data_IF_451266004325
#
_entry.id   IF_451266004325
#
_cell.length_a   1.000
_cell.length_b   1.000
_cell.length_c   1.000
_cell.angle_alpha   90.00
_cell.angle_beta   90.00
_cell.angle_gamma   90.00
#
_symmetry.space_group_name_H-M   'P 1'
#
loop_
_entity.id
_entity.type
_entity.pdbx_description
1 polymer ?
#
# COMPACT_ATOMS: atom_id res chain seq x y z
N UNK A 1 -17.72 -4.76 -47.55
CA UNK A 1 -16.51 -4.78 -47.43
C UNK A 1 -15.54 -4.71 -45.72
N UNK A 2 -15.99 -5.80 -45.09
CA UNK A 2 -14.96 -5.84 -43.85
C UNK A 2 -14.03 -5.42 -43.36
N UNK A 3 -13.77 -4.56 -43.07
CA UNK A 3 -12.13 -3.81 -42.55
C UNK A 3 -11.75 -5.31 -41.25
N UNK A 4 -10.86 -5.99 -41.83
CA UNK A 4 -10.30 -6.91 -40.48
C UNK A 4 -9.22 -5.65 -39.83
N UNK A 5 -9.18 -5.14 -38.87
CA UNK A 5 -8.32 -4.95 -38.27
C UNK A 5 -7.42 -6.21 -38.18
N UNK A 6 -5.97 -6.26 -38.89
CA UNK A 6 -4.98 -6.67 -38.07
C UNK A 6 -4.68 -5.93 -36.86
N UNK A 7 -5.16 -6.39 -35.60
CA UNK A 7 -4.23 -5.77 -34.73
C UNK A 7 -3.05 -5.99 -33.93
N UNK A 8 -1.81 -5.22 -34.40
CA UNK A 8 -0.64 -5.66 -33.71
C UNK A 8 -0.22 -5.79 -32.18
N UNK A 9 -0.88 -7.51 -31.89
CA UNK A 9 0.07 -8.07 -31.07
C UNK A 9 0.42 -8.28 -29.74
N UNK A 10 0.01 -6.76 -29.13
CA UNK A 10 -0.15 -6.76 -27.44
C UNK A 10 -1.38 -7.03 -26.86
N UNK A 11 -1.58 -7.37 -25.59
CA UNK A 11 -2.72 -7.29 -24.50
C UNK A 11 -3.51 -6.27 -24.92
N UNK A 12 -4.52 -5.84 -25.21
CA UNK A 12 -5.38 -4.80 -25.48
C UNK A 12 -5.71 -4.08 -24.26
N UNK A 13 -4.63 -2.81 -24.56
CA UNK A 13 -4.63 -1.96 -22.81
C UNK A 13 -6.46 -1.27 -22.97
N UNK A 14 -7.41 -2.08 -22.51
CA UNK A 14 -8.53 -1.85 -22.44
C UNK A 14 -9.39 -2.14 -21.48
N UNK A 15 -10.72 -1.61 -20.30
CA UNK A 15 -10.91 -1.99 -19.53
C UNK A 15 -11.56 -3.22 -19.44
N UNK A 16 -12.09 -3.52 -20.54
CA UNK A 16 -12.40 -4.92 -20.22
C UNK A 16 -11.76 -6.06 -20.13
N UNK A 17 -10.36 -5.81 -20.77
CA UNK A 17 -9.17 -6.50 -20.57
C UNK A 17 -8.71 -6.47 -19.44
N UNK A 18 -8.66 -5.33 -19.06
CA UNK A 18 -8.71 -4.71 -17.13
C UNK A 18 -8.93 -5.51 -16.29
N UNK A 19 -10.64 -5.67 -16.48
CA UNK A 19 -11.08 -6.46 -15.78
C UNK A 19 -11.73 -7.73 -15.38
N UNK A 20 -11.38 -8.14 -16.61
CA UNK A 20 -11.35 -9.61 -16.76
C UNK A 20 -9.57 -10.26 -16.44
N UNK A 21 -8.56 -9.48 -16.49
CA UNK A 21 -7.26 -9.88 -15.47
C UNK A 21 -7.72 -9.97 -14.13
N UNK A 22 -8.02 -8.45 -13.62
CA UNK A 22 -8.51 -8.17 -12.30
C UNK A 22 -9.48 -9.36 -11.26
N UNK A 23 -10.83 -9.78 -11.99
CA UNK A 23 -11.04 -10.88 -11.74
C UNK A 23 -10.28 -12.36 -11.60
N UNK A 24 -9.71 -12.31 -12.48
CA UNK A 24 -7.85 -13.98 -12.09
C UNK A 24 -7.29 -13.23 -10.76
N UNK A 25 -7.17 -12.37 -10.68
CA UNK A 25 -6.19 -11.95 -9.58
C UNK A 25 -6.50 -11.39 -8.17
N UNK A 26 -7.60 -11.29 -7.82
CA UNK A 26 -8.73 -10.80 -6.55
C UNK A 26 -9.14 -11.75 -5.93
N UNK A 27 -8.90 -12.98 -6.07
CA UNK A 27 -8.92 -14.42 -4.88
C UNK A 27 -7.46 -14.37 -4.52
N UNK A 28 -6.51 -13.88 -4.60
CA UNK A 28 -5.24 -13.83 -4.24
C UNK A 28 -4.75 -12.50 -3.71
N UNK A 29 -5.26 -11.43 -4.23
CA UNK A 29 -4.93 -10.26 -3.58
C UNK A 29 -5.34 -9.93 -2.42
N UNK A 30 -6.63 -10.36 -2.57
CA UNK A 30 -7.18 -10.50 -0.57
C UNK A 30 -6.50 -11.26 0.33
N UNK A 31 -5.63 -12.18 -0.05
CA UNK A 31 -4.86 -13.09 0.62
C UNK A 31 -4.20 -12.52 1.95
N UNK A 32 -3.53 -12.33 2.86
CA UNK A 32 -2.39 -11.81 3.81
C UNK A 32 -1.06 -12.48 3.21
N UNK A 33 -0.37 -11.45 3.14
CA UNK A 33 1.21 -11.62 2.91
C UNK A 33 1.98 -11.85 3.98
N UNK A 34 2.41 -13.15 4.26
CA UNK A 34 3.33 -13.46 5.64
C UNK A 34 4.14 -13.75 5.50
N UNK A 35 4.98 -14.11 4.30
CA UNK A 35 6.48 -14.71 3.23
C UNK A 35 6.98 -13.73 1.64
N UNK A 36 8.08 -13.57 1.77
CA UNK A 36 8.46 -12.69 0.78
C UNK A 36 8.59 -13.49 -0.91
N UNK A 37 7.85 -14.30 -0.86
CA UNK A 37 7.27 -15.34 -1.66
C UNK A 37 6.53 -14.70 -2.01
N UNK A 38 5.25 -14.56 -0.96
CA UNK A 38 3.81 -13.83 -1.52
C UNK A 38 4.29 -12.50 -1.81
N UNK A 39 4.66 -11.94 -1.25
CA UNK A 39 5.23 -10.40 -1.79
C UNK A 39 5.73 -10.31 -3.00
N UNK A 40 6.57 -11.28 -3.72
CA UNK A 40 7.12 -11.19 -5.04
C UNK A 40 5.81 -11.77 -5.99
N UNK A 41 5.16 -12.92 -5.22
CA UNK A 41 3.88 -12.94 -6.32
C UNK A 41 3.08 -12.14 -6.21
N UNK A 42 2.60 -11.14 -5.70
CA UNK A 42 1.80 -9.91 -5.55
C UNK A 42 2.14 -8.70 -6.46
N UNK A 43 3.47 -8.34 -6.21
CA UNK A 43 4.23 -7.27 -7.10
C UNK A 43 3.92 -8.41 -8.71
N UNK A 44 3.97 -9.69 -8.89
CA UNK A 44 4.02 -10.12 -10.41
C UNK A 44 2.23 -9.92 -10.52
N UNK A 45 1.22 -10.07 -9.67
CA UNK A 45 -0.01 -9.82 -10.01
C UNK A 45 -0.51 -8.31 -10.86
N UNK A 46 0.26 -7.60 -9.90
CA UNK A 46 0.23 -5.96 -9.88
C UNK A 46 0.77 -5.79 -11.57
N UNK A 47 1.89 -6.26 -11.91
CA UNK A 47 2.71 -6.30 -12.97
C UNK A 47 1.68 -6.75 -14.39
N UNK A 48 1.07 -8.08 -14.15
CA UNK A 48 0.00 -8.41 -15.06
C UNK A 48 -1.54 -7.70 -15.20
N UNK A 49 -1.36 -6.79 -14.34
CA UNK A 49 -2.68 -6.01 -14.26
C UNK A 49 -2.35 -4.43 -14.92
N UNK A 50 -0.37 -4.27 -14.75
CA UNK A 50 -0.27 -2.81 -15.33
C UNK A 50 -0.35 -3.26 -16.88
N UNK A 51 0.51 -4.51 -17.65
CA UNK A 51 0.54 -4.69 -18.67
C UNK A 51 -0.96 -4.53 -19.88
N UNK A 52 -2.07 -4.75 -18.90
CA UNK A 52 -3.16 -4.59 -19.64
C UNK A 52 -4.22 -3.43 -19.36
N UNK A 53 -3.22 -2.82 -18.32
CA UNK A 53 -4.14 -1.10 -17.90
C UNK A 53 -4.32 -0.04 -19.49
N UNK A 54 -5.63 0.27 -18.99
CA UNK A 54 -5.73 1.51 -20.12
C UNK A 54 -4.93 2.25 -19.78
N UNK A 55 -4.75 3.42 -20.55
CA UNK A 55 -4.15 4.91 -20.10
C UNK A 55 -4.59 5.83 -19.03
N UNK A 56 -5.51 5.72 -19.30
CA UNK A 56 -6.44 6.74 -17.69
C UNK A 56 -6.06 5.91 -16.67
N UNK A 57 -5.53 4.94 -15.90
CA UNK A 57 -5.11 4.58 -14.78
C UNK A 57 -3.65 3.91 -14.67
N UNK A 58 -3.08 3.98 -16.07
CA UNK A 58 -1.98 3.10 -16.17
C UNK A 58 -0.85 3.60 -15.08
N UNK A 59 -0.80 5.17 -15.44
CA UNK A 59 0.39 5.89 -14.51
C UNK A 59 -0.14 5.72 -12.94
N UNK A 60 -1.12 5.60 -12.71
CA UNK A 60 -1.61 5.16 -10.82
C UNK A 60 -1.66 4.62 -10.49
N UNK A 61 -1.73 3.06 -11.44
CA UNK A 61 -1.54 1.59 -11.67
C UNK A 61 -0.08 1.26 -10.93
N UNK A 62 1.00 1.88 -11.86
CA UNK A 62 2.41 1.83 -11.91
C UNK A 62 3.09 2.48 -10.89
N UNK A 63 2.61 3.05 -10.02
CA UNK A 63 3.20 3.90 -8.85
C UNK A 63 2.61 2.61 -7.84
N UNK A 64 1.27 2.15 -7.91
CA UNK A 64 0.90 1.08 -7.02
C UNK A 64 2.20 -0.18 -7.11
N UNK A 65 2.44 -0.66 -8.15
CA UNK A 65 2.81 -1.53 -8.24
C UNK A 65 4.94 -1.18 -8.09
N UNK A 66 4.93 0.11 -8.42
CA UNK A 66 6.51 0.44 -7.83
C UNK A 66 6.52 0.17 -6.57
N UNK A 67 5.56 0.47 -6.03
CA UNK A 67 5.70 0.25 -4.09
C UNK A 67 5.59 -0.85 -3.79
N UNK A 68 4.89 -1.85 -4.00
CA UNK A 68 4.79 -3.34 -4.08
C UNK A 68 6.25 -3.68 -3.76
N UNK A 69 6.79 -3.61 -5.29
CA UNK A 69 8.89 -3.70 -5.62
C UNK A 69 9.31 -2.90 -4.70
N UNK A 70 8.81 -2.06 -4.19
CA UNK A 70 10.20 -1.13 -3.08
C UNK A 70 9.86 -2.15 -1.74
N UNK A 71 8.38 -2.60 -1.40
CA UNK A 71 8.05 -3.13 -0.10
C UNK A 71 8.58 -4.61 -0.53
N UNK A 72 8.47 -5.44 -1.55
CA UNK A 72 9.45 -6.59 -1.79
C UNK A 72 10.95 -6.35 -1.49
N UNK A 73 11.49 -5.57 -1.62
CA UNK A 73 13.28 -5.43 -1.59
C UNK A 73 13.79 -4.46 -0.02
N UNK A 74 12.87 -4.21 0.84
CA UNK A 74 13.26 -3.27 1.60
C UNK A 74 14.03 -4.47 2.67
N UNK A 75 14.57 -3.60 3.28
CA UNK A 75 15.24 -4.33 4.25
C UNK A 75 15.15 -4.29 5.59
N UNK A 76 14.40 -5.04 6.25
CA UNK A 76 13.17 -4.83 7.21
C UNK A 76 14.51 -4.43 8.74
N UNK A 77 15.92 -4.23 8.49
CA UNK A 77 16.45 -3.78 10.07
C UNK A 77 17.15 -2.78 9.57
N UNK A 78 17.05 -2.05 8.37
CA UNK A 78 17.31 -0.41 7.50
C UNK A 78 16.64 0.46 7.76
N UNK A 79 16.24 1.55 8.97
CA UNK A 79 15.46 2.58 9.62
C UNK A 79 15.47 3.31 8.01
N UNK A 80 16.50 4.17 7.61
CA UNK A 80 16.02 4.87 6.82
C UNK A 80 15.32 3.94 5.21
N UNK A 81 15.69 2.73 5.09
CA UNK A 81 14.71 2.06 3.97
C UNK A 81 13.14 1.68 4.68
N UNK A 82 13.13 1.48 5.95
CA UNK A 82 11.42 1.86 6.99
C UNK A 82 11.47 3.04 6.02
N UNK A 83 11.65 3.99 6.61
CA UNK A 83 11.19 5.58 6.38
C UNK A 83 10.80 5.86 5.08
N UNK A 84 11.56 5.28 4.17
CA UNK A 84 11.34 5.92 3.06
C UNK A 84 10.06 4.99 2.17
N UNK A 85 10.18 3.72 2.30
CA UNK A 85 8.93 2.90 2.28
C UNK A 85 7.61 3.70 2.92
N UNK A 86 7.53 4.06 4.01
CA UNK A 86 6.89 4.59 4.30
C UNK A 86 6.16 6.05 3.78
N UNK A 87 6.95 7.06 3.05
CA UNK A 87 7.03 7.58 2.45
C UNK A 87 6.85 7.85 0.89
N UNK A 88 6.98 6.85 0.43
CA UNK A 88 6.42 6.86 -0.63
C UNK A 88 4.89 5.74 -0.94
N UNK A 89 4.71 4.81 0.67
CA UNK A 89 3.15 4.59 0.87
C UNK A 89 2.39 5.80 0.77
N UNK A 90 2.96 6.98 1.17
CA UNK A 90 1.91 8.54 1.52
C UNK A 90 1.92 8.87 0.00
N UNK A 91 2.63 8.77 -0.76
CA UNK A 91 2.85 9.49 -1.75
C UNK A 91 1.83 8.85 -3.01
N UNK A 92 2.09 7.16 -2.44
CA UNK A 92 1.20 6.58 -3.65
C UNK A 92 -0.64 6.93 -3.33
N UNK A 93 -1.03 7.33 -1.88
CA UNK A 93 -2.16 7.64 -1.86
C UNK A 93 -3.27 8.00 -2.50
N UNK A 94 -3.18 8.90 -3.45
CA UNK A 94 -3.76 9.67 -4.23
C UNK A 94 -4.23 8.29 -5.43
N UNK A 95 -2.89 7.90 -6.36
CA UNK A 95 -2.80 6.72 -6.81
C UNK A 95 -3.63 5.63 -6.68
N UNK A 96 -3.66 5.20 -5.56
CA UNK A 96 -4.48 4.04 -4.89
C UNK A 96 -6.16 4.71 -4.74
N UNK A 97 -6.48 5.77 -4.70
CA UNK A 97 -7.92 6.05 -4.60
C UNK A 97 -8.38 6.07 -5.94
N UNK A 98 -7.13 6.67 -6.79
CA UNK A 98 -7.94 6.85 -8.01
C UNK A 98 -7.90 5.34 -8.96
N UNK A 99 -7.14 4.78 -8.74
CA UNK A 99 -7.41 3.30 -9.03
C UNK A 99 -8.59 2.25 -8.52
N UNK A 100 -8.99 2.99 -7.24
CA UNK A 100 -9.83 2.50 -6.59
C UNK A 100 -11.41 3.13 -7.61
N UNK A 101 -11.20 3.80 -7.58
CA UNK A 101 -12.59 4.60 -8.22
C UNK A 101 -12.96 4.73 -9.30
N UNK A 102 -11.70 4.17 -10.07
CA UNK A 102 -11.80 4.03 -11.97
C UNK A 102 -12.24 2.43 -11.62
N UNK A 103 -11.67 1.77 -11.22
CA UNK A 103 -12.11 -0.10 -10.95
C UNK A 103 -13.58 0.16 -10.32
N UNK A 104 -13.75 0.47 -9.32
CA UNK A 104 -15.70 0.73 -8.92
C UNK A 104 -16.26 0.88 -9.75
N UNK A 105 -16.52 2.01 -10.58
CA UNK A 105 -16.80 2.58 -11.65
C UNK A 105 -17.12 1.81 -13.19
N UNK A 106 -15.98 0.72 -13.27
CA UNK A 106 -15.59 0.28 -14.37
C UNK A 106 -15.64 -1.03 -14.55
N UNK A 107 -15.18 -1.80 -13.76
CA UNK A 107 -15.07 -3.25 -13.24
C UNK A 107 -16.27 -3.79 -12.21
N UNK A 108 -17.29 -2.84 -11.66
CA UNK A 108 -18.05 -2.83 -10.55
C UNK A 108 -17.79 -3.85 -9.35
N UNK A 109 -16.04 -3.47 -8.96
CA UNK A 109 -15.25 -4.60 -8.33
C UNK A 109 -15.07 -3.26 -7.10
N UNK A 110 -15.27 -3.64 -5.85
CA UNK A 110 -14.94 -2.72 -4.68
C UNK A 110 -13.50 -3.50 -4.22
N UNK A 111 -12.24 -2.88 -4.76
CA UNK A 111 -10.72 -3.27 -4.12
C UNK A 111 -10.18 -2.89 -2.43
N UNK A 112 -10.99 -2.07 -1.93
CA UNK A 112 -10.50 -1.69 -0.95
C UNK A 112 -10.52 -2.86 0.31
N UNK A 113 -11.29 -3.86 0.23
CA UNK A 113 -10.56 -5.10 1.13
C UNK A 113 -9.73 -5.73 1.10
N UNK A 114 -8.71 -5.56 -0.24
CA UNK A 114 -6.87 -5.87 -0.41
C UNK A 114 -5.98 -5.19 -0.35
N UNK A 115 -6.13 -3.41 -0.80
CA UNK A 115 -5.46 -2.49 -0.65
C UNK A 115 -5.36 -1.64 1.00
N UNK A 116 -5.75 -2.57 2.16
CA UNK A 116 -5.23 -1.79 2.86
C UNK A 116 -3.87 -1.60 3.44
N UNK A 117 -2.41 -0.74 2.55
CA UNK A 117 -1.69 -0.54 2.68
C UNK A 117 -1.45 0.17 4.20
N UNK A 118 -1.68 -0.70 5.37
CA UNK A 118 -0.89 0.09 6.48
C UNK A 118 0.32 0.19 6.27
N UNK A 119 0.85 1.21 6.75
CA UNK A 119 2.68 1.32 6.69
C UNK A 119 3.27 0.56 7.97
N UNK A 120 4.41 0.02 7.49
CA UNK A 120 4.90 -0.56 8.78
C UNK A 120 5.30 0.09 9.82
N UNK A 121 4.35 -0.47 10.84
CA UNK A 121 4.07 -0.12 11.96
C UNK A 121 5.14 -0.29 12.70
N UNK A 122 6.26 0.60 12.78
CA UNK A 122 7.56 0.85 13.64
C UNK A 122 6.56 0.70 14.85
N UNK A 123 7.02 -0.90 15.68
CA UNK A 123 6.44 -0.61 17.16
C UNK A 123 6.67 0.72 18.11
N UNK A 124 5.55 0.95 18.49
CA UNK A 124 5.90 2.04 19.35
C UNK A 124 5.65 1.52 20.60
N UNK A 125 7.30 1.62 20.80
CA UNK A 125 7.87 1.01 22.72
C UNK A 125 7.16 1.76 23.00
N UNK A 126 5.94 1.53 23.44
CA UNK A 126 5.36 2.15 25.52
C UNK A 126 6.59 1.93 26.15
N UNK A 127 7.22 2.70 26.19
CA UNK A 127 8.52 2.85 27.57
C UNK A 127 6.73 2.45 28.52
N UNK A 128 7.09 1.58 30.16
CA UNK A 128 5.83 1.29 30.48
C UNK A 128 6.74 2.34 31.48
N UNK A 129 5.94 3.37 31.74
CA UNK A 129 5.80 4.49 32.39
C UNK A 129 6.48 3.87 34.24
N UNK A 130 7.67 4.36 34.21
CA UNK A 130 8.35 3.92 35.54
C UNK A 130 7.16 4.86 37.13
N UNK A 131 7.00 3.50 37.82
CA UNK A 131 6.41 4.10 38.57
C UNK A 131 7.57 5.57 39.56
N UNK A 132 6.76 7.02 39.16
CA UNK A 132 8.09 7.75 39.94
C UNK A 132 7.84 7.66 41.73
N UNK A 133 8.46 7.15 42.16
CA UNK A 133 8.70 6.68 43.18
C UNK A 133 9.16 8.10 44.14
N UNK A 134 8.19 8.53 44.65
CA UNK A 134 8.19 9.48 45.98
C UNK A 134 9.90 10.12 46.40
N UNK A 135 9.90 11.37 46.07
CA UNK A 135 11.14 12.25 46.20
C UNK A 135 10.83 13.29 47.64
N UNK A 136 10.96 13.37 48.45
CA UNK A 136 10.68 14.47 49.49
C UNK A 136 11.29 15.42 48.97
N UNK A 137 10.51 16.61 48.61
CA UNK A 137 10.45 18.00 48.94
C UNK A 137 11.92 18.63 49.83
N UNK A 138 12.72 19.39 49.94
CA UNK A 138 13.34 20.12 50.62
C UNK A 138 12.82 21.44 50.69
N UNK A 139 11.80 22.04 50.79
CA UNK A 139 11.97 23.66 50.59
C UNK A 139 10.22 24.15 50.77
N UNK A 140 9.93 24.76 51.84
CA UNK A 140 9.28 25.49 52.14
C UNK A 140 8.78 26.24 53.31
N UNK A 141 9.76 26.46 53.61
CA UNK A 141 9.57 27.19 55.43
C UNK A 141 8.49 28.38 55.20
N UNK A 142 6.99 28.61 55.83
CA UNK A 142 6.15 29.64 56.43
C UNK A 142 6.11 29.54 57.79
N UNK A 143 6.16 29.82 59.00
CA UNK A 143 5.72 29.85 60.41
C UNK A 143 5.58 31.27 60.24
N UNK A 144 4.23 31.41 60.74
CA UNK A 144 3.80 31.91 61.98
C UNK A 144 2.27 32.18 62.22
N UNK A 145 1.61 31.68 63.14
CA UNK A 145 0.35 32.64 64.12
C UNK A 145 0.52 33.72 64.60
N UNK A 146 -0.33 34.47 65.51
CA UNK A 146 -1.30 33.49 66.02
C UNK A 146 -3.05 33.53 66.06
#
# INVERSE_FOLDING_TARGET
MAAVLISCGGPQRTGTNFCRQLAKELPAIGQPMATTQEVAAMVGRYERLLEVAPLTIEKDLAVLTDLLQQAEKVNPNDTAQLQALADASYAANQSSLTVRDWVKSTCAVDITTGVNVEPPRVATTTIPATPTTDVPNPGTTTTVAP
#
